data_IF_863884521515
#
_entry.id   IF_863884521515
#
_cell.length_a   1.000
_cell.length_b   1.000
_cell.length_c   1.000
_cell.angle_alpha   90.00
_cell.angle_beta   90.00
_cell.angle_gamma   90.00
#
_symmetry.space_group_name_H-M   'P 1'
#
loop_
_entity.id
_entity.type
_entity.pdbx_description
1 polymer ?
#
# COMPACT_ATOMS: atom_id res chain seq x y z
N UNK A 1 25.87 11.67 -21.07
CA UNK A 1 25.11 13.16 -20.70
C UNK A 1 23.95 12.87 -19.71
N UNK A 2 23.96 13.91 -18.23
CA UNK A 2 23.30 13.76 -17.55
C UNK A 2 21.67 14.49 -18.20
N UNK A 3 20.83 13.52 -17.58
CA UNK A 3 19.57 14.16 -17.69
C UNK A 3 19.16 14.84 -17.02
N UNK A 4 19.19 16.42 -17.50
CA UNK A 4 18.35 17.41 -17.02
C UNK A 4 16.54 17.10 -16.37
N UNK A 5 16.93 17.25 -14.91
CA UNK A 5 15.47 17.35 -14.29
C UNK A 5 14.98 18.72 -14.73
N UNK A 6 13.84 18.53 -15.15
CA UNK A 6 12.63 19.79 -15.14
C UNK A 6 11.29 19.70 -14.18
N UNK A 7 11.20 20.82 -15.01
CA UNK A 7 9.44 21.19 -13.78
C UNK A 7 8.65 21.30 -15.37
N UNK A 8 7.77 20.49 -14.90
CA UNK A 8 6.48 20.23 -16.02
C UNK A 8 5.30 20.73 -15.17
N UNK A 9 4.21 21.36 -15.54
CA UNK A 9 3.28 22.57 -15.22
C UNK A 9 2.06 21.28 -15.16
N UNK A 10 2.13 20.50 -15.46
CA UNK A 10 1.13 19.48 -15.19
C UNK A 10 1.48 18.03 -14.45
N UNK A 11 2.40 18.25 -13.87
CA UNK A 11 2.80 16.94 -13.69
C UNK A 11 3.99 17.36 -11.78
N UNK A 12 4.57 18.48 -12.13
CA UNK A 12 5.31 18.70 -11.07
C UNK A 12 4.37 19.04 -9.58
N UNK A 13 2.90 19.57 -9.78
CA UNK A 13 2.49 19.68 -8.58
C UNK A 13 1.53 18.66 -8.32
N UNK A 14 1.46 17.17 -9.14
CA UNK A 14 0.80 16.11 -8.54
C UNK A 14 1.88 15.29 -8.00
N UNK A 15 3.29 15.72 -8.07
CA UNK A 15 4.74 14.58 -7.65
C UNK A 15 4.48 15.45 -6.50
N UNK A 16 4.19 16.86 -5.86
CA UNK A 16 4.61 17.65 -4.90
C UNK A 16 3.65 16.75 -3.95
N UNK A 17 1.94 16.56 -4.13
CA UNK A 17 1.26 15.99 -3.15
C UNK A 17 1.07 14.44 -2.94
N UNK A 18 1.91 13.97 -4.16
CA UNK A 18 1.84 12.18 -3.38
C UNK A 18 2.74 12.15 -2.45
N UNK A 19 1.92 10.92 -1.60
CA UNK A 19 2.94 9.93 -0.46
C UNK A 19 4.20 8.95 -1.25
N UNK A 20 4.76 9.12 -1.60
CA UNK A 20 5.69 9.03 -2.49
C UNK A 20 6.39 7.80 -1.76
N UNK A 21 6.75 8.83 -0.70
CA UNK A 21 7.43 7.65 0.45
C UNK A 21 7.05 6.43 0.93
N UNK A 22 5.18 5.94 0.56
CA UNK A 22 4.22 4.99 1.19
C UNK A 22 4.42 4.21 0.00
N UNK A 23 4.48 4.48 -1.74
CA UNK A 23 4.28 3.53 -2.57
C UNK A 23 5.72 2.54 -3.03
N UNK A 24 5.18 1.31 -3.55
CA UNK A 24 6.21 0.45 -4.20
C UNK A 24 6.44 1.04 -5.82
N UNK A 25 7.44 0.64 -6.67
CA UNK A 25 7.95 1.07 -7.46
C UNK A 25 6.71 0.84 -8.64
N UNK A 26 5.58 -0.16 -8.93
CA UNK A 26 5.03 -0.02 -9.51
C UNK A 26 3.77 0.67 -9.51
N UNK A 27 3.32 1.09 -7.97
CA UNK A 27 1.98 1.87 -7.60
C UNK A 27 2.28 2.95 -7.96
N UNK A 28 3.35 3.53 -7.54
CA UNK A 28 3.85 5.18 -7.72
C UNK A 28 3.31 5.93 -9.34
N UNK A 29 3.58 4.90 -10.10
CA UNK A 29 3.25 5.47 -11.73
C UNK A 29 1.67 5.59 -11.59
N UNK A 30 0.93 4.25 -11.08
CA UNK A 30 -1.02 4.15 -10.63
C UNK A 30 -1.02 5.77 -9.77
N UNK A 31 -0.60 5.95 -8.99
CA UNK A 31 -0.69 7.07 -7.85
C UNK A 31 -0.31 8.43 -8.36
N UNK A 32 0.08 8.93 -8.93
CA UNK A 32 0.18 9.75 -10.32
C UNK A 32 -0.70 10.15 -11.62
N UNK A 33 -0.96 8.92 -12.12
CA UNK A 33 -2.22 8.43 -12.71
C UNK A 33 -3.66 8.96 -11.68
N UNK A 34 -4.13 8.27 -10.88
CA UNK A 34 -4.99 8.38 -9.85
C UNK A 34 -5.44 10.02 -9.71
N UNK A 35 -3.87 10.86 -9.01
CA UNK A 35 -3.79 11.99 -8.50
C UNK A 35 -4.37 13.07 -9.61
N UNK A 36 -3.84 12.74 -11.19
CA UNK A 36 -4.09 13.68 -12.01
C UNK A 36 -5.21 13.62 -13.14
N UNK A 37 -6.19 12.67 -12.49
CA UNK A 37 -7.89 12.25 -12.83
C UNK A 37 -8.82 12.50 -12.04
N UNK A 38 -8.37 12.29 -10.41
CA UNK A 38 -9.39 12.08 -9.68
C UNK A 38 -9.13 13.31 -8.56
N UNK A 39 -7.61 14.28 -8.88
CA UNK A 39 -7.48 15.53 -7.98
C UNK A 39 -6.48 14.54 -6.81
N UNK A 40 -5.81 16.02 -6.46
CA UNK A 40 -4.20 15.94 -4.90
C UNK A 40 -5.23 15.22 -3.90
N UNK A 41 -4.15 14.09 -3.79
CA UNK A 41 -4.29 12.99 -2.53
C UNK A 41 -5.47 11.92 -3.18
N UNK A 42 -6.11 11.98 -3.89
CA UNK A 42 -6.52 10.57 -4.18
C UNK A 42 -6.49 9.16 -4.17
N UNK A 43 -5.21 9.41 -4.57
CA UNK A 43 -4.19 7.78 -4.34
C UNK A 43 -3.96 6.85 -3.54
N UNK A 44 -4.57 7.81 -1.98
CA UNK A 44 -4.57 7.26 -0.90
C UNK A 44 -5.08 5.98 -1.19
N UNK A 45 -6.26 6.03 -1.85
CA UNK A 45 -7.01 4.76 -1.60
C UNK A 45 -6.62 3.85 -2.26
N UNK A 46 -5.49 3.51 -2.79
CA UNK A 46 -4.83 2.42 -3.18
C UNK A 46 -4.08 1.91 -2.27
N UNK A 47 -4.18 2.26 -0.91
CA UNK A 47 -3.34 1.79 0.28
C UNK A 47 -4.92 1.40 1.57
N UNK A 48 -6.32 1.29 0.83
CA UNK A 48 -6.94 1.19 1.18
C UNK A 48 -7.30 -0.72 2.11
N UNK A 49 -6.53 -1.67 1.47
CA UNK A 49 -6.35 -2.56 1.36
C UNK A 49 -4.63 -3.22 1.83
N UNK A 50 -4.83 -4.39 2.95
CA UNK A 50 -3.66 -4.77 3.59
C UNK A 50 -4.18 -6.19 3.07
N UNK A 51 -3.17 -6.87 2.63
CA UNK A 51 -2.90 -8.29 2.75
C UNK A 51 -1.54 -8.81 3.04
N UNK A 52 -1.54 -10.31 3.05
CA UNK A 52 -0.14 -11.08 3.08
C UNK A 52 -0.19 -12.35 2.57
N UNK A 53 -0.18 -12.22 1.42
CA UNK A 53 0.22 -13.37 0.16
C UNK A 53 0.90 -13.44 -0.41
N UNK A 54 1.81 -14.76 0.67
CA UNK A 54 2.95 -14.79 0.23
C UNK A 54 3.21 -16.09 -1.35
N UNK A 55 3.79 -15.42 -2.02
CA UNK A 55 4.10 -16.25 -3.13
C UNK A 55 5.34 -17.27 -3.38
N UNK A 56 5.27 -18.56 -2.95
CA UNK A 56 6.24 -19.41 -2.71
C UNK A 56 6.24 -20.17 -4.44
N UNK A 57 7.82 -20.38 -4.85
CA UNK A 57 7.87 -21.05 -6.14
C UNK A 57 9.08 -21.70 -5.81
N UNK A 58 9.18 -22.58 -6.92
CA UNK A 58 10.16 -23.66 -6.42
C UNK A 58 11.75 -23.36 -6.96
N UNK A 59 12.66 -23.23 -6.63
CA UNK A 59 14.00 -22.93 -6.80
C UNK A 59 14.38 -21.04 -6.51
N UNK A 60 13.20 -20.29 -6.49
CA UNK A 60 13.13 -18.51 -5.92
C UNK A 60 12.88 -18.17 -4.21
N UNK A 61 13.74 -17.48 -3.66
CA UNK A 61 13.09 -17.46 -2.64
C UNK A 61 11.61 -16.99 -2.67
N UNK A 62 10.98 -17.05 -1.20
CA UNK A 62 9.34 -16.78 -1.10
C UNK A 62 9.67 -15.19 -0.84
N UNK A 63 8.46 -14.39 -2.19
CA UNK A 63 8.19 -12.98 -2.02
C UNK A 63 7.20 -12.51 -1.77
N UNK A 64 6.37 -11.57 -1.28
CA UNK A 64 5.41 -10.53 -1.07
C UNK A 64 5.59 -9.61 -1.98
N UNK A 65 6.29 -9.52 -2.74
CA UNK A 65 6.07 -8.38 -4.17
C UNK A 65 5.02 -8.77 -4.96
N UNK A 66 4.19 -8.06 -5.37
CA UNK A 66 2.81 -8.54 -5.84
C UNK A 66 2.64 -8.02 -7.35
N UNK A 67 2.42 -9.10 -8.12
CA UNK A 67 2.63 -9.10 -9.68
C UNK A 67 1.89 -7.99 -10.30
N UNK A 68 2.73 -7.53 -10.97
CA UNK A 68 1.43 -5.81 -11.73
C UNK A 68 0.70 -6.51 -12.19
N UNK A 69 -0.23 -6.83 -12.37
CA UNK A 69 -1.80 -7.54 -12.86
C UNK A 69 -2.38 -7.43 -11.27
N UNK A 70 -1.84 -7.63 -10.58
CA UNK A 70 -2.38 -7.32 -8.96
C UNK A 70 -2.75 -6.49 -9.23
N UNK A 71 -1.11 -5.24 -9.20
CA UNK A 71 -1.51 -3.63 -8.67
C UNK A 71 -2.66 -3.50 -9.59
N UNK A 72 -2.83 -3.80 -10.62
CA UNK A 72 -3.95 -3.07 -11.87
C UNK A 72 -4.80 -3.72 -11.48
N UNK A 73 -5.08 -4.66 -10.69
CA UNK A 73 -6.56 -5.47 -10.47
C UNK A 73 -7.20 -4.05 -9.44
N UNK A 74 -6.42 -4.38 -8.51
CA UNK A 74 -6.35 -3.50 -6.95
C UNK A 74 -6.61 -1.74 -7.64
N UNK A 75 -5.90 -1.22 -8.69
CA UNK A 75 -6.29 -0.14 -8.81
C UNK A 75 -7.62 0.42 -9.75
N UNK A 76 -7.92 -0.61 -10.40
CA UNK A 76 -9.26 -1.02 -10.96
C UNK A 76 -10.38 -0.94 -10.01
N UNK A 77 -10.23 -1.40 -8.90
CA UNK A 77 -10.96 -2.18 -8.14
C UNK A 77 -11.35 -0.50 -7.11
N UNK A 78 -10.67 -0.46 -6.71
CA UNK A 78 -10.04 0.63 -5.49
C UNK A 78 -10.29 2.53 -6.29
N UNK A 79 -9.46 2.57 -6.90
CA UNK A 79 -9.47 3.87 -8.03
C UNK A 79 -10.28 4.41 -9.43
N UNK A 80 -10.77 3.23 -10.03
CA UNK A 80 -11.57 3.45 -11.29
C UNK A 80 -10.42 3.36 -12.30
N UNK A 81 -9.05 2.88 -12.30
CA UNK A 81 -8.25 2.72 -13.61
C UNK A 81 -8.39 1.06 -14.27
N UNK A 82 -9.02 2.01 -15.40
CA UNK A 82 -8.72 0.90 -16.01
C UNK A 82 -7.94 0.72 -17.45
N UNK A 83 -7.28 -0.57 -17.29
CA UNK A 83 -5.91 -0.33 -18.73
C UNK A 83 -6.84 -0.65 -20.47
N UNK A 84 -6.82 0.47 -21.57
CA UNK A 84 -7.54 0.20 -22.28
C UNK A 84 -6.98 -0.02 -23.48
N UNK A 85 -5.53 -0.14 -23.81
CA UNK A 85 -4.71 -0.83 -24.47
C UNK A 85 -3.45 -1.46 -23.92
N UNK A 86 -2.70 -2.29 -24.05
CA UNK A 86 -1.60 -3.38 -23.75
C UNK A 86 -0.82 -3.49 -24.85
N UNK A 87 0.78 -3.13 -24.78
CA UNK A 87 1.53 -3.45 -25.46
C UNK A 87 2.73 -3.78 -24.69
N UNK A 88 3.29 -4.97 -25.43
CA UNK A 88 4.32 -5.96 -24.13
C UNK A 88 5.89 -6.18 -25.24
N UNK A 89 6.85 -6.38 -24.90
CA UNK A 89 7.89 -6.60 -25.87
C UNK A 89 8.21 -5.80 -26.32
N UNK A 90 8.00 -4.19 -26.27
CA UNK A 90 8.58 -3.05 -26.83
C UNK A 90 10.47 -3.10 -26.46
N UNK A 91 10.57 -2.29 -27.73
CA UNK A 91 11.94 -1.55 -27.70
C UNK A 91 11.88 -0.49 -27.99
N UNK A 92 12.49 0.64 -27.70
CA UNK A 92 12.61 2.12 -27.37
C UNK A 92 11.63 2.96 -28.53
N UNK A 93 12.47 2.35 -30.23
CA UNK A 93 11.66 2.84 -31.04
C UNK A 93 10.08 2.69 -31.34
N UNK A 94 9.50 1.31 -30.95
CA UNK A 94 8.35 1.08 -30.51
C UNK A 94 7.29 1.92 -29.46
N UNK A 95 8.25 1.54 -28.26
CA UNK A 95 7.56 2.48 -27.68
C UNK A 95 7.15 3.95 -27.54
N UNK A 96 8.05 4.97 -28.60
CA UNK A 96 7.95 5.97 -29.00
C UNK A 96 6.85 6.07 -29.76
N UNK A 97 6.44 5.09 -30.81
CA UNK A 97 5.25 4.90 -31.64
C UNK A 97 4.19 5.14 -31.09
N UNK A 98 3.80 3.54 -30.10
CA UNK A 98 3.23 3.80 -29.26
C UNK A 98 2.44 5.12 -28.68
N UNK A 99 3.24 5.82 -27.82
CA UNK A 99 3.15 6.78 -27.07
C UNK A 99 2.99 7.96 -28.49
N UNK A 100 3.43 8.02 -29.56
CA UNK A 100 2.90 9.17 -30.49
C UNK A 100 1.45 8.76 -31.10
N UNK A 101 1.28 7.61 -30.88
CA UNK A 101 -0.26 7.36 -31.11
C UNK A 101 -1.71 7.25 -30.59
N UNK A 102 -1.08 6.91 -29.34
CA UNK A 102 -1.92 6.51 -27.84
C UNK A 102 -1.99 7.63 -26.90
N UNK A 103 -0.92 8.49 -27.00
CA UNK A 103 -0.50 9.85 -26.18
C UNK A 103 -0.38 9.12 -24.71
N UNK A 104 -0.32 9.82 -23.35
CA UNK A 104 0.59 9.34 -22.26
C UNK A 104 0.32 7.87 -21.66
N UNK A 105 1.28 7.17 -21.89
CA UNK A 105 1.73 5.82 -21.42
C UNK A 105 1.86 5.39 -19.98
N UNK A 106 1.54 4.91 -19.51
CA UNK A 106 2.20 4.04 -18.08
C UNK A 106 2.94 2.66 -18.69
N UNK A 107 3.94 3.14 -18.05
CA UNK A 107 5.28 2.03 -19.09
C UNK A 107 6.09 1.39 -17.85
N UNK A 108 6.27 -0.07 -17.67
CA UNK A 108 7.28 -0.50 -17.35
C UNK A 108 8.23 -1.12 -18.28
N UNK A 109 9.68 -1.05 -16.94
CA UNK A 109 10.70 -1.50 -17.77
C UNK A 109 11.60 -1.49 -16.84
N UNK A 110 13.39 -1.85 -17.21
CA UNK A 110 14.17 -2.52 -16.18
C UNK A 110 14.67 -1.23 -15.89
N UNK A 111 15.35 -1.14 -14.68
CA UNK A 111 15.43 0.31 -13.95
C UNK A 111 16.88 0.15 -14.72
N UNK A 112 17.79 -1.21 -15.10
CA UNK A 112 19.14 -0.81 -15.01
C UNK A 112 19.84 -0.22 -15.96
N UNK A 113 18.89 0.24 -17.36
CA UNK A 113 18.88 0.64 -18.25
C UNK A 113 18.53 2.23 -18.19
N UNK A 114 17.33 2.84 -17.32
CA UNK A 114 17.29 4.06 -17.21
C UNK A 114 18.02 5.42 -16.72
N UNK A 115 18.08 6.18 -17.64
CA UNK A 115 19.14 7.52 -17.01
C UNK A 115 18.98 8.14 -16.29
N UNK A 116 17.69 8.06 -15.82
CA UNK A 116 17.48 8.93 -14.23
C UNK A 116 17.53 8.05 -13.05
N UNK A 117 17.45 7.08 -13.26
CA UNK A 117 17.28 6.61 -11.81
C UNK A 117 18.51 6.51 -11.05
N UNK A 118 18.79 5.84 -9.57
CA UNK A 118 20.32 5.77 -9.15
C UNK A 118 20.50 4.12 -9.94
N UNK A 119 19.88 3.09 -10.29
CA UNK A 119 19.95 2.14 -10.67
C UNK A 119 20.59 1.40 -11.98
N UNK A 120 20.71 2.46 -12.37
CA UNK A 120 21.46 2.48 -13.47
C UNK A 120 22.55 1.68 -14.08
N UNK A 121 22.92 0.59 -14.77
CA UNK A 121 24.19 -0.18 -14.34
C UNK A 121 24.53 -0.98 -13.13
N UNK A 122 23.68 -1.04 -12.09
CA UNK A 122 23.54 -1.31 -10.94
C UNK A 122 22.82 -2.62 -10.55
N UNK A 123 21.41 -2.50 -10.91
CA UNK A 123 20.28 -3.41 -10.56
C UNK A 123 19.66 -3.41 -11.67
N UNK A 124 18.98 -4.68 -11.76
CA UNK A 124 17.73 -4.90 -12.77
C UNK A 124 16.65 -5.69 -11.80
N UNK A 125 15.73 -4.56 -12.26
CA UNK A 125 14.45 -4.68 -11.35
C UNK A 125 13.12 -3.86 -12.30
N UNK A 126 11.45 -4.48 -12.63
CA UNK A 126 10.74 -3.78 -12.91
C UNK A 126 10.30 -2.62 -12.24
N UNK A 127 9.94 -1.08 -12.95
CA UNK A 127 10.11 -0.29 -12.66
C UNK A 127 8.84 0.89 -13.22
N UNK A 128 7.79 1.44 -12.77
CA UNK A 128 6.74 1.74 -13.02
C UNK A 128 7.16 3.83 -13.52
N UNK A 129 6.67 3.72 -14.73
CA UNK A 129 6.88 5.64 -14.91
C UNK A 129 5.85 6.00 -16.16
N UNK A 130 5.61 7.37 -16.23
CA UNK A 130 4.55 8.04 -16.86
C UNK A 130 5.70 8.72 -18.20
N UNK A 131 5.03 7.74 -19.53
CA UNK A 131 5.72 8.72 -20.62
C UNK A 131 5.02 9.46 -21.45
N UNK A 132 5.24 10.57 -21.44
CA UNK A 132 4.38 11.63 -22.57
C UNK A 132 5.41 12.55 -23.76
N UNK A 133 4.81 11.60 -24.66
CA UNK A 133 5.69 12.11 -26.39
C UNK A 133 4.58 13.41 -26.42
N UNK A 134 5.75 14.61 -27.31
CA UNK A 134 5.46 16.26 -27.42
C UNK A 134 6.36 16.43 -28.55
N UNK A 135 5.79 15.36 -30.09
CA UNK A 135 6.82 15.69 -30.61
C UNK A 135 8.50 14.90 -31.00
N UNK A 136 9.23 15.55 -31.41
CA UNK A 136 10.82 14.89 -31.07
C UNK A 136 11.10 14.81 -29.70
N UNK A 137 10.71 15.30 -28.46
CA UNK A 137 10.86 14.96 -27.29
C UNK A 137 10.13 14.16 -26.57
N UNK A 138 10.55 13.49 -25.42
CA UNK A 138 9.94 12.55 -24.11
C UNK A 138 9.71 13.41 -22.97
N UNK A 139 8.82 13.44 -22.50
CA UNK A 139 9.09 13.51 -20.80
C UNK A 139 8.31 12.33 -20.10
N UNK A 140 9.57 12.12 -19.51
CA UNK A 140 9.32 10.89 -18.31
C UNK A 140 9.10 11.06 -16.80
N UNK A 141 8.42 10.96 -16.50
CA UNK A 141 7.46 11.76 -14.94
C UNK A 141 7.71 10.31 -14.16
N UNK A 142 8.44 10.07 -13.20
CA UNK A 142 8.43 9.05 -12.42
C UNK A 142 8.52 9.51 -10.78
N UNK A 143 7.60 9.38 -10.17
CA UNK A 143 7.18 9.39 -8.92
C UNK A 143 7.71 8.81 -7.79
N UNK A 144 8.57 8.16 -8.08
CA UNK A 144 9.25 6.81 -7.31
C UNK A 144 10.27 7.63 -6.38
N UNK A 145 10.34 7.22 -4.85
CA UNK A 145 11.19 7.63 -3.64
C UNK A 145 11.80 6.81 -3.44
N UNK A 146 12.97 6.79 -3.00
CA UNK A 146 13.76 5.77 -2.30
C UNK A 146 14.85 6.18 -2.29
N UNK A 147 15.38 5.98 -0.72
CA UNK A 147 16.86 5.78 -0.62
C UNK A 147 17.73 4.74 -0.92
N UNK A 148 18.67 4.86 -2.01
CA UNK A 148 19.76 3.75 -1.98
C UNK A 148 21.45 4.12 -1.91
N UNK A 149 22.17 2.51 -1.76
CA UNK A 149 23.42 3.03 -2.16
C UNK A 149 24.00 3.38 -3.30
N UNK A 150 23.30 3.60 -4.26
CA UNK A 150 23.79 4.51 -5.46
C UNK A 150 23.18 5.62 -5.71
N UNK A 151 22.42 6.61 -4.93
CA UNK A 151 22.00 7.29 -4.79
C UNK A 151 20.48 7.43 -4.18
N UNK A 152 19.93 8.82 -3.66
CA UNK A 152 18.29 9.20 -4.21
C UNK A 152 17.82 8.88 -5.40
N UNK A 153 16.84 8.25 -5.07
CA UNK A 153 15.53 7.86 -6.50
C UNK A 153 14.71 9.04 -6.02
N UNK A 154 14.16 10.44 -6.30
CA UNK A 154 13.09 11.72 -5.72
C UNK A 154 12.18 11.18 -7.28
N UNK A 155 10.91 11.95 -7.05
CA UNK A 155 9.88 12.10 -7.62
C UNK A 155 10.44 13.43 -8.27
N UNK A 156 10.12 12.85 -10.09
CA UNK A 156 10.95 14.06 -11.23
C UNK A 156 9.81 14.02 -12.46
N UNK A 157 10.61 15.11 -12.99
CA UNK A 157 10.18 14.71 -14.65
C UNK A 157 11.17 15.31 -15.39
N UNK A 158 11.80 14.42 -16.37
CA UNK A 158 12.92 14.12 -17.48
C UNK A 158 12.57 14.33 -18.67
N UNK A 159 12.95 15.31 -19.55
CA UNK A 159 13.16 15.13 -20.68
C UNK A 159 14.23 14.73 -21.66
N UNK A 160 13.86 13.82 -22.34
CA UNK A 160 14.38 12.95 -22.88
C UNK A 160 14.59 13.35 -24.74
N UNK A 161 15.71 12.90 -25.48
CA UNK A 161 15.62 12.92 -26.77
C UNK A 161 15.52 11.84 -27.23
N UNK A 162 14.79 11.20 -28.50
CA UNK A 162 14.49 9.87 -29.14
C UNK A 162 15.36 8.89 -28.64
N UNK A 163 16.34 8.94 -29.11
CA UNK A 163 18.03 8.35 -28.57
C UNK A 163 18.31 7.81 -26.97
N UNK A 164 18.27 9.15 -26.74
CA UNK A 164 18.15 8.64 -25.26
C UNK A 164 17.36 7.96 -24.35
N UNK A 165 16.21 8.09 -25.16
CA UNK A 165 14.77 7.18 -24.61
C UNK A 165 14.50 5.60 -25.29
N UNK A 166 15.43 5.57 -26.06
CA UNK A 166 15.65 4.43 -26.90
C UNK A 166 16.73 3.83 -25.83
N UNK A 167 18.14 4.45 -25.60
CA UNK A 167 18.71 3.43 -24.77
C UNK A 167 18.23 3.53 -23.53
N UNK A 168 17.42 4.34 -22.74
CA UNK A 168 16.80 3.89 -21.56
C UNK A 168 16.05 3.17 -21.46
N UNK A 169 15.02 2.46 -22.56
CA UNK A 169 14.03 1.50 -22.28
C UNK A 169 14.65 -0.01 -22.46
N UNK A 170 15.72 0.01 -23.57
CA UNK A 170 16.13 -1.32 -23.51
C UNK A 170 15.63 -2.25 -24.38
N UNK A 171 15.15 -3.47 -24.16
CA UNK A 171 14.32 -4.26 -24.98
C UNK A 171 12.96 -4.22 -23.87
N UNK A 172 12.01 -5.27 -23.87
CA UNK A 172 11.43 -5.77 -23.33
C UNK A 172 10.49 -4.74 -22.49
N UNK A 173 10.22 -3.63 -22.56
CA UNK A 173 9.06 -2.63 -22.04
C UNK A 173 7.40 -3.31 -21.95
N UNK A 174 6.75 -3.26 -21.15
CA UNK A 174 5.48 -3.23 -21.59
C UNK A 174 4.99 -1.85 -21.31
N UNK A 175 4.32 -1.63 -21.86
CA UNK A 175 3.62 0.16 -21.86
C UNK A 175 1.73 0.05 -21.95
N UNK A 176 1.29 0.97 -21.57
CA UNK A 176 -0.34 0.30 -21.11
C UNK A 176 -1.07 2.10 -21.42
N UNK A 177 -2.15 2.07 -21.79
CA UNK A 177 -2.78 3.45 -21.63
C UNK A 177 -3.67 3.48 -20.79
N UNK A 178 -3.81 3.98 -19.75
CA UNK A 178 -4.75 4.26 -18.58
C UNK A 178 -5.71 5.03 -18.65
N UNK A 179 -6.69 4.81 -18.58
CA UNK A 179 -8.24 5.67 -18.32
C UNK A 179 -8.89 5.47 -16.88
N UNK A 180 -9.13 6.53 -16.51
CA UNK A 180 -9.99 6.40 -15.38
C UNK A 180 -11.82 6.92 -15.27
N UNK A 181 -12.64 6.16 -14.56
CA UNK A 181 -14.12 6.51 -14.81
C UNK A 181 -14.12 7.27 -13.46
N UNK A 182 -13.35 7.79 -12.75
CA UNK A 182 -13.49 8.21 -11.07
C UNK A 182 -13.63 7.44 -10.44
N UNK A 183 -13.30 7.71 -8.73
CA UNK A 183 -13.32 7.19 -7.68
C UNK A 183 -14.48 6.34 -7.73
N UNK A 184 -14.31 5.11 -7.08
CA UNK A 184 -15.49 4.29 -7.17
C UNK A 184 -15.79 4.38 -5.49
N UNK A 185 -17.40 4.31 -5.73
CA UNK A 185 -17.69 4.89 -4.23
C UNK A 185 -17.42 3.16 -3.24
N UNK A 186 -16.44 3.45 -2.08
CA UNK A 186 -15.89 1.54 -1.38
C UNK A 186 -16.48 2.02 -0.07
N UNK A 187 -16.77 0.73 0.34
CA UNK A 187 -16.98 0.79 1.96
C UNK A 187 -15.69 0.11 2.65
N UNK A 188 -15.85 1.30 3.63
CA UNK A 188 -14.50 1.92 4.00
C UNK A 188 -14.77 0.28 5.54
N UNK A 189 -15.89 0.21 6.13
CA UNK A 189 -16.37 -0.29 7.25
C UNK A 189 -16.41 -2.10 6.53
N UNK A 190 -16.60 -2.31 4.99
CA UNK A 190 -16.40 -3.64 4.55
C UNK A 190 -14.84 -4.10 4.29
N UNK A 191 -14.17 -2.91 3.91
CA UNK A 191 -13.04 -3.00 3.26
C UNK A 191 -11.48 -3.57 4.93
N UNK A 192 -12.10 -2.91 5.93
CA UNK A 192 -11.80 -3.07 7.06
C UNK A 192 -11.94 -4.34 7.82
N UNK A 193 -13.29 -4.79 7.84
CA UNK A 193 -13.74 -6.37 7.54
C UNK A 193 -12.88 -7.30 7.26
N UNK A 194 -12.56 -6.80 5.63
CA UNK A 194 -12.11 -7.76 4.47
C UNK A 194 -10.27 -7.82 5.18
N UNK A 195 -9.59 -7.02 5.29
CA UNK A 195 -8.37 -6.40 5.70
C UNK A 195 -7.86 -7.07 6.88
N UNK A 196 -9.11 -7.31 7.90
CA UNK A 196 -8.76 -8.46 9.09
C UNK A 196 -8.69 -9.64 8.66
N UNK A 197 -9.91 -10.01 8.18
CA UNK A 197 -10.06 -11.67 7.75
C UNK A 197 -8.75 -12.02 7.08
N UNK A 198 -8.29 -11.07 5.61
CA UNK A 198 -7.33 -11.33 5.44
C UNK A 198 -5.87 -11.85 5.73
N UNK A 199 -5.72 -10.74 6.97
CA UNK A 199 -4.80 -10.75 7.83
C UNK A 199 -4.84 -11.96 8.51
N UNK A 200 -5.77 -12.26 9.34
CA UNK A 200 -5.93 -13.57 9.98
C UNK A 200 -5.90 -14.62 9.38
N UNK A 201 -6.75 -15.23 8.34
CA UNK A 201 -6.53 -15.79 7.08
C UNK A 201 -5.10 -16.03 6.24
N UNK A 202 -4.16 -15.63 6.91
CA UNK A 202 -2.39 -15.76 6.20
C UNK A 202 -2.25 -16.58 6.51
N UNK A 203 -2.57 -17.98 5.65
CA UNK A 203 -2.80 -19.39 6.24
C UNK A 203 -1.49 -19.99 6.92
N UNK A 204 -0.24 -19.07 6.44
CA UNK A 204 1.24 -20.18 7.25
C UNK A 204 2.21 -18.94 7.36
N UNK A 205 1.75 -18.00 8.27
CA UNK A 205 2.79 -17.05 8.53
C UNK A 205 3.65 -17.97 9.05
N UNK A 206 3.95 -18.77 9.51
CA UNK A 206 4.89 -19.55 10.67
C UNK A 206 5.46 -20.37 9.63
N UNK A 207 4.66 -20.85 8.36
CA UNK A 207 5.71 -21.60 7.23
C UNK A 207 6.43 -20.63 6.48
N UNK A 208 5.47 -19.77 5.82
CA UNK A 208 6.38 -18.43 5.31
C UNK A 208 7.55 -18.14 6.11
N UNK A 209 7.66 -17.86 7.70
CA UNK A 209 9.11 -17.51 8.33
C UNK A 209 9.69 -18.98 8.47
N UNK A 210 9.12 -19.79 8.55
CA UNK A 210 10.68 -20.77 8.43
C UNK A 210 10.96 -21.45 7.08
N UNK A 211 10.33 -20.96 5.69
CA UNK A 211 11.04 -21.06 4.26
C UNK A 211 11.92 -20.21 4.60
N UNK A 212 11.34 -18.80 5.15
CA UNK A 212 12.31 -17.59 4.93
C UNK A 212 14.00 -17.70 5.89
N UNK A 213 13.64 -18.37 6.82
CA UNK A 213 14.49 -18.90 7.97
C UNK A 213 15.70 -19.97 7.38
N UNK A 214 15.33 -21.24 6.41
CA UNK A 214 15.82 -21.67 5.87
C UNK A 214 16.79 -21.63 4.78
N UNK A 215 16.09 -20.59 4.51
CA UNK A 215 17.21 -19.72 2.97
C UNK A 215 18.28 -18.28 3.99
N UNK A 216 18.31 -18.11 5.01
CA UNK A 216 19.12 -17.30 4.95
C UNK A 216 20.81 -17.56 5.45
N UNK A 217 21.36 -18.39 4.60
CA UNK A 217 22.45 -18.87 4.15
C UNK A 217 22.86 -18.17 2.63
N UNK A 218 21.63 -17.98 1.94
CA UNK A 218 21.82 -16.98 0.80
C UNK A 218 21.45 -15.38 0.86
N UNK A 219 22.47 -15.00 0.04
CA UNK A 219 22.71 -13.48 -0.18
C UNK A 219 20.86 -12.99 -0.57
N UNK A 220 20.45 -13.79 -1.71
CA UNK A 220 19.67 -14.05 -2.85
C UNK A 220 18.12 -14.08 -1.73
N UNK A 221 18.05 -15.04 -0.98
CA UNK A 221 16.92 -15.13 0.40
C UNK A 221 17.05 -13.79 1.27
N UNK A 222 18.35 -13.58 1.75
CA UNK A 222 18.38 -12.16 2.59
C UNK A 222 17.83 -10.51 1.83
N UNK A 223 17.63 -10.60 -0.13
CA UNK A 223 17.90 -9.50 -0.51
C UNK A 223 16.31 -9.68 -0.62
N UNK A 224 15.34 -11.12 -0.58
CA UNK A 224 13.97 -10.97 -0.69
C UNK A 224 13.42 -10.76 0.31
N UNK A 225 14.00 -11.14 1.90
CA UNK A 225 13.25 -10.75 3.14
C UNK A 225 13.65 -9.45 3.05
N UNK A 226 14.43 -8.58 2.40
CA UNK A 226 14.60 -7.01 2.70
C UNK A 226 13.51 -6.34 1.91
N UNK A 227 13.02 -7.06 0.56
CA UNK A 227 12.72 -6.29 -0.17
C UNK A 227 11.04 -6.78 0.25
N UNK A 228 10.61 -7.67 0.99
CA UNK A 228 9.27 -8.33 1.90
C UNK A 228 8.76 -7.16 3.05
N UNK A 229 10.08 -6.50 3.85
CA UNK A 229 10.21 -5.95 5.00
C UNK A 229 9.77 -4.50 4.42
N UNK A 230 10.12 -4.21 3.66
CA UNK A 230 9.70 -2.81 2.78
C UNK A 230 8.77 -2.05 2.58
N UNK A 231 8.62 -3.37 1.77
CA UNK A 231 7.06 -3.70 0.69
C UNK A 231 5.99 -3.33 1.84
N UNK A 232 6.07 -4.29 2.90
CA UNK A 232 5.01 -4.20 3.99
C UNK A 232 5.32 -2.67 4.77
N UNK A 233 6.46 -2.52 5.14
CA UNK A 233 6.34 -1.21 5.84
C UNK A 233 5.58 0.34 5.23
N UNK A 234 5.84 0.25 3.96
CA UNK A 234 4.88 1.68 2.56
C UNK A 234 3.98 1.18 2.55
N UNK A 235 3.37 -0.17 2.06
CA UNK A 235 1.93 -0.62 2.54
C UNK A 235 0.96 -0.27 3.76
N UNK A 236 1.49 -0.28 4.85
CA UNK A 236 1.28 0.72 6.44
C UNK A 236 1.43 1.84 6.19
N UNK A 237 2.30 2.40 5.79
CA UNK A 237 2.38 4.02 6.15
C UNK A 237 1.30 4.48 5.03
N UNK A 238 1.21 3.48 3.62
CA UNK A 238 -0.08 4.06 2.69
C UNK A 238 -1.87 3.63 3.21
N UNK A 239 -1.49 2.40 4.14
CA UNK A 239 -3.06 2.35 4.45
C UNK A 239 -3.28 3.73 5.82
N UNK A 240 -2.10 3.78 7.09
CA UNK A 240 -2.09 5.29 7.75
C UNK A 240 -3.05 6.50 6.80
N UNK A 241 -2.50 6.67 5.35
CA UNK A 241 -2.76 8.13 4.96
C UNK A 241 -4.11 7.58 3.98
N UNK A 242 -4.75 6.71 4.20
CA UNK A 242 -5.93 6.01 3.54
C UNK A 242 -6.91 6.46 4.66
N UNK A 243 -6.56 6.10 5.88
CA UNK A 243 -7.44 5.97 7.40
C UNK A 243 -7.54 7.12 7.87
N UNK A 244 -6.45 8.43 6.99
CA UNK A 244 -6.69 9.64 7.70
C UNK A 244 -7.86 10.52 7.15
N UNK A 245 -8.44 9.55 5.87
CA UNK A 245 -9.55 10.10 5.18
C UNK A 245 -10.89 9.66 5.40
N UNK A 246 -10.89 8.50 6.48
CA UNK A 246 -12.18 7.77 6.52
C UNK A 246 -12.63 8.80 7.92
N UNK A 247 -13.51 9.08 7.92
CA UNK A 247 -14.29 9.58 9.51
C UNK A 247 -14.34 8.55 10.40
N UNK A 248 -13.78 8.84 12.01
CA UNK A 248 -13.89 7.82 12.77
C UNK A 248 -13.45 7.16 13.29
N UNK A 249 -12.07 6.86 12.62
CA UNK A 249 -11.50 5.72 12.36
C UNK A 249 -9.52 6.28 12.43
N UNK A 250 -9.36 6.01 13.61
CA UNK A 250 -7.76 6.82 13.83
C UNK A 250 -7.07 6.01 13.29
N UNK A 251 -6.11 6.76 12.50
CA UNK A 251 -4.52 6.37 11.73
C UNK A 251 -3.35 6.45 12.79
N UNK A 252 -3.57 7.01 14.18
CA UNK A 252 -2.49 7.19 14.92
C UNK A 252 -1.75 5.61 15.28
N UNK A 253 -2.43 4.53 15.50
CA UNK A 253 -1.93 2.83 15.69
C UNK A 253 -0.94 2.39 14.41
N UNK A 254 -1.84 2.96 13.13
CA UNK A 254 -1.48 2.35 11.89
C UNK A 254 0.06 2.79 11.84
N UNK A 255 -0.15 4.63 11.98
CA UNK A 255 1.28 5.16 11.48
C UNK A 255 2.41 4.48 12.26
N UNK A 256 2.16 4.94 13.73
CA UNK A 256 3.22 3.83 15.01
C UNK A 256 3.74 2.35 14.33
N UNK A 257 2.10 1.81 13.63
CA UNK A 257 3.10 0.52 13.04
C UNK A 257 3.63 0.59 11.87
N UNK A 258 3.84 1.34 10.69
CA UNK A 258 4.65 1.71 9.91
C UNK A 258 6.09 2.01 10.33
N UNK A 259 5.73 2.77 11.15
CA UNK A 259 7.26 3.88 12.00
C UNK A 259 8.34 2.13 12.03
N UNK A 260 7.70 1.17 12.63
CA UNK A 260 8.15 0.11 12.75
C UNK A 260 8.37 -0.89 12.46
N UNK A 261 7.91 -1.26 11.45
CA UNK A 261 8.01 -1.99 10.18
C UNK A 261 9.24 -1.16 9.43
N UNK A 262 9.46 0.00 9.33
CA UNK A 262 10.24 1.26 8.23
C UNK A 262 11.75 0.94 8.99
N UNK A 263 11.49 0.54 9.97
CA UNK A 263 12.69 0.63 11.83
C UNK A 263 13.20 -0.38 11.04
N UNK A 264 12.44 -1.72 11.14
CA UNK A 264 13.08 -3.15 10.63
C UNK A 264 13.52 -3.56 9.50
N UNK A 265 12.83 -2.50 8.60
CA UNK A 265 13.60 -2.47 7.01
C UNK A 265 14.89 -1.52 7.25
N UNK A 266 15.55 -0.65 7.86
CA UNK A 266 16.66 -0.31 8.17
C UNK A 266 17.44 -1.22 8.33
N UNK A 267 17.11 -2.01 9.51
CA UNK A 267 18.11 -2.91 10.47
C UNK A 267 18.12 -3.95 9.28
N UNK A 268 17.15 -4.67 8.44
CA UNK A 268 17.10 -6.08 7.99
C UNK A 268 18.20 -5.56 6.28
N UNK A 269 18.20 -4.23 5.89
CA UNK A 269 19.00 -3.61 4.89
C UNK A 269 20.91 -3.49 5.42
N UNK A 270 20.83 -2.95 6.74
CA UNK A 270 22.27 -3.26 7.33
C UNK A 270 22.66 -4.62 7.23
N UNK A 271 21.70 -5.83 7.81
CA UNK A 271 22.07 -7.29 7.97
C UNK A 271 22.31 -7.75 6.29
N UNK A 272 21.62 -7.17 5.29
CA UNK A 272 22.13 -7.53 4.27
C UNK A 272 23.56 -6.97 4.03
N UNK A 273 23.60 -5.80 3.93
CA UNK A 273 25.01 -5.29 3.42
C UNK A 273 26.36 -6.02 4.45
N UNK A 274 25.89 -6.61 6.19
CA UNK A 274 26.79 -7.19 6.53
C UNK A 274 26.63 -8.81 5.70
N UNK A 275 26.03 -9.65 5.45
CA UNK A 275 25.90 -11.08 4.67
C UNK A 275 26.27 -11.07 3.36
N UNK A 276 26.79 -9.94 2.86
CA UNK A 276 27.32 -9.56 1.61
C UNK A 276 28.65 -9.46 1.81
N UNK A 277 29.22 -9.09 2.83
CA UNK A 277 30.57 -9.38 3.06
C UNK A 277 30.91 -10.80 4.14
N UNK A 278 30.11 -11.67 3.96
CA UNK A 278 30.21 -13.16 4.87
C UNK A 278 29.62 -12.98 5.98
N UNK A 279 29.24 -12.09 6.91
CA UNK A 279 29.08 -11.71 8.47
C UNK A 279 27.45 -12.55 8.28
N UNK A 280 27.12 -13.24 9.07
CA UNK A 280 25.45 -13.69 9.00
C UNK A 280 24.23 -12.67 10.12
N UNK A 281 23.34 -12.71 9.24
CA UNK A 281 21.85 -12.04 9.77
C UNK A 281 21.99 -11.92 11.23
N UNK A 282 21.30 -11.20 11.90
CA UNK A 282 20.96 -11.20 13.27
C UNK A 282 19.46 -12.04 12.88
N UNK A 283 19.66 -13.21 14.29
CA UNK A 283 18.17 -13.12 14.28
C UNK A 283 17.07 -12.94 14.94
N UNK A 284 17.03 -11.69 15.51
CA UNK A 284 16.17 -10.91 15.81
C UNK A 284 15.31 -10.14 14.97
N UNK A 285 15.96 -10.24 13.17
CA UNK A 285 15.57 -9.31 12.55
C UNK A 285 14.34 -10.43 12.00
N UNK A 286 14.53 -11.85 12.08
CA UNK A 286 13.20 -12.72 12.10
C UNK A 286 12.01 -12.35 13.02
N UNK A 287 12.52 -12.81 14.41
CA UNK A 287 11.74 -12.52 15.13
C UNK A 287 10.91 -11.25 15.30
N UNK A 288 11.36 -10.35 15.24
CA UNK A 288 10.60 -9.03 14.78
C UNK A 288 9.66 -8.83 13.80
N UNK A 289 10.11 -9.58 12.71
CA UNK A 289 9.23 -9.58 11.43
C UNK A 289 8.09 -10.79 11.85
N UNK A 290 8.14 -11.73 12.74
CA UNK A 290 6.76 -12.22 13.20
C UNK A 290 6.11 -11.51 14.14
N UNK A 291 6.82 -11.03 15.00
CA UNK A 291 6.08 -9.79 16.13
C UNK A 291 5.11 -9.02 15.29
N UNK A 292 6.04 -8.30 14.10
CA UNK A 292 5.06 -7.10 13.28
C UNK A 292 4.13 -8.12 12.63
N UNK A 293 4.08 -9.09 11.87
CA UNK A 293 2.87 -9.80 11.33
C UNK A 293 1.81 -9.99 12.55
N UNK A 294 2.43 -10.31 13.57
CA UNK A 294 1.36 -10.86 14.58
C UNK A 294 -0.07 -9.73 15.29
N UNK A 295 1.12 -8.50 15.55
CA UNK A 295 0.59 -6.95 15.62
C UNK A 295 -0.09 -6.36 14.71
N UNK A 296 -0.11 -6.76 13.43
CA UNK A 296 -0.54 -6.39 12.29
C UNK A 296 -1.98 -6.83 12.16
N UNK A 297 -2.16 -8.08 12.39
CA UNK A 297 -3.64 -9.15 12.66
C UNK A 297 -4.51 -8.40 13.74
N UNK A 298 -3.95 -8.44 14.73
CA UNK A 298 -4.63 -7.48 16.07
C UNK A 298 -4.91 -6.41 15.64
N UNK A 299 -4.16 -5.34 15.26
CA UNK A 299 -4.30 -3.96 14.65
C UNK A 299 -5.68 -3.92 13.48
N UNK A 300 -5.62 -4.51 12.34
CA UNK A 300 -6.48 -5.03 11.75
C UNK A 300 -7.69 -5.59 12.40
N UNK A 301 -8.24 -6.05 13.46
CA UNK A 301 -8.99 -6.84 14.06
C UNK A 301 -9.60 -5.47 14.78
N UNK A 302 -9.20 -5.11 15.77
CA UNK A 302 -9.12 -3.32 16.31
C UNK A 302 -9.81 -2.45 15.21
N UNK A 303 -9.45 -2.40 14.09
CA UNK A 303 -9.84 -1.43 13.38
C UNK A 303 -11.30 -1.90 12.72
N UNK A 304 -11.22 -3.26 11.97
CA UNK A 304 -12.81 -3.62 11.93
C UNK A 304 -13.43 -3.50 13.15
N UNK A 305 -13.58 -3.62 13.81
CA UNK A 305 -14.56 -3.70 15.14
C UNK A 305 -15.02 -2.03 15.10
N UNK A 306 -13.90 -1.25 15.22
CA UNK A 306 -14.12 0.28 15.07
C UNK A 306 -15.08 0.51 14.37
N UNK A 307 -14.73 0.18 12.99
CA UNK A 307 -15.22 0.38 11.96
C UNK A 307 -16.52 0.17 11.97
N UNK A 308 -17.05 -1.16 12.74
CA UNK A 308 -18.48 -1.65 12.72
C UNK A 308 -19.17 -0.80 13.86
N UNK A 309 -18.52 -0.71 15.00
CA UNK A 309 -19.29 0.63 15.46
C UNK A 309 -19.92 1.58 15.49
N UNK A 310 -18.85 2.58 14.48
CA UNK A 310 -18.65 3.76 14.04
C UNK A 310 -20.24 3.55 13.24
N UNK A 311 -20.24 3.20 11.99
CA UNK A 311 -20.94 2.74 10.95
C UNK A 311 -22.09 2.57 11.94
N UNK A 312 -22.54 1.84 12.78
CA UNK A 312 -23.65 1.58 13.49
C UNK A 312 -23.97 2.85 14.44
N UNK A 313 -22.94 3.42 15.30
CA UNK A 313 -23.74 4.40 15.47
C UNK A 313 -24.21 5.51 14.86
N UNK A 314 -23.11 6.19 13.71
CA UNK A 314 -24.26 6.71 12.10
C UNK A 314 -25.01 6.72 12.08
N UNK A 315 -25.46 5.31 11.71
CA UNK A 315 -26.54 4.65 10.85
C UNK A 315 -27.81 5.27 11.91
N UNK A 316 -27.97 4.47 12.86
CA UNK A 316 -28.47 4.86 14.04
C UNK A 316 -28.94 6.00 14.64
N UNK A 317 -28.08 7.26 15.08
CA UNK A 317 -27.98 7.83 15.32
C UNK A 317 -28.31 9.05 14.19
N UNK A 318 -27.77 8.94 13.05
CA UNK A 318 -27.49 9.58 11.72
C UNK A 318 -27.03 10.90 11.92
N UNK A 319 -25.81 10.72 12.86
CA UNK A 319 -24.61 11.87 13.08
C UNK A 319 -23.33 11.47 12.13
N UNK A 320 -23.00 12.70 11.91
CA UNK A 320 -21.40 12.29 11.10
C UNK A 320 -20.08 12.33 11.43
N UNK A 321 -20.39 12.96 12.76
CA UNK A 321 -19.31 13.09 14.34
C UNK A 321 -19.91 12.14 15.54
N UNK A 322 -18.70 10.86 16.12
CA UNK A 322 -19.03 10.45 16.87
C UNK A 322 -18.52 10.40 17.90
N UNK A 323 -17.41 11.83 17.56
CA UNK A 323 -16.45 11.63 19.21
C UNK A 323 -17.05 12.34 19.95
N UNK A 324 -18.41 12.82 20.39
CA UNK A 324 -18.93 12.87 21.96
C UNK A 324 -19.34 12.16 22.19
N UNK A 325 -20.15 11.93 23.87
CA UNK A 325 -20.91 10.67 24.81
C UNK A 325 -21.97 10.45 23.78
N UNK A 326 -22.26 9.24 23.50
CA UNK A 326 -23.44 9.17 23.44
C UNK A 326 -24.76 9.53 23.93
N UNK A 327 -24.59 10.17 25.52
CA UNK A 327 -25.68 11.37 26.12
C UNK A 327 -25.58 12.68 25.29
N UNK A 328 -24.51 12.87 24.64
CA UNK A 328 -24.67 14.31 24.09
C UNK A 328 -25.21 14.38 23.10
N UNK A 329 -25.53 13.61 22.54
CA UNK A 329 -25.68 12.85 21.01
C UNK A 329 -27.21 13.45 20.93
N UNK A 330 -27.61 13.95 19.67
CA UNK A 330 -29.35 14.67 19.27
C UNK A 330 -30.25 12.91 19.60
N UNK A 331 -31.21 13.36 19.84
CA UNK A 331 -32.29 12.09 20.10
C UNK A 331 -31.55 10.89 21.05
N UNK A 332 -30.66 10.73 21.40
CA UNK A 332 -30.06 9.60 22.40
C UNK A 332 -31.78 9.32 23.22
N UNK A 333 -31.26 8.09 23.10
CA UNK A 333 -32.27 6.87 24.48
C UNK A 333 -31.28 5.65 24.73
N UNK A 334 -31.98 4.77 25.57
CA UNK A 334 -31.33 3.47 25.86
C UNK A 334 -31.87 2.67 24.72
N UNK A 335 -33.05 2.98 24.37
CA UNK A 335 -33.26 1.83 23.02
C UNK A 335 -32.19 1.98 21.80
N UNK A 336 -31.76 3.65 21.21
CA UNK A 336 -30.86 3.62 20.42
C UNK A 336 -29.88 2.68 20.59
N UNK A 337 -29.16 2.78 22.02
CA UNK A 337 -27.78 2.65 21.90
C UNK A 337 -28.27 0.49 22.02
N UNK A 338 -29.23 0.18 22.17
CA UNK A 338 -29.85 -1.29 22.25
C UNK A 338 -29.61 -1.35 20.58
N UNK A 339 -30.56 -0.71 19.57
CA UNK A 339 -30.15 -1.06 18.04
C UNK A 339 -28.82 -0.54 17.72
N UNK A 340 -27.92 -0.09 18.50
CA UNK A 340 -25.96 0.17 17.65
C UNK A 340 -25.66 -1.26 17.95
N UNK A 341 -25.82 -1.84 19.22
CA UNK A 341 -25.31 -2.94 20.20
C UNK A 341 -25.79 -4.33 18.86
N UNK A 342 -27.03 -4.14 18.71
CA UNK A 342 -27.77 -5.64 18.27
C UNK A 342 -27.23 -5.38 16.36
N UNK A 343 -27.16 -3.98 15.74
CA UNK A 343 -26.73 -4.23 14.40
C UNK A 343 -25.23 -4.49 14.72
N UNK A 344 -24.15 -3.84 15.38
CA UNK A 344 -22.75 -3.96 15.72
C UNK A 344 -22.42 -5.99 16.29
N UNK A 345 -23.23 -6.62 16.96
CA UNK A 345 -23.60 -7.96 17.30
C UNK A 345 -23.77 -9.07 15.84
N UNK A 346 -24.71 -8.33 14.99
CA UNK A 346 -25.19 -8.92 14.06
C UNK A 346 -23.82 -8.98 12.81
N UNK A 347 -23.35 -7.83 12.81
CA UNK A 347 -22.27 -7.54 11.66
C UNK A 347 -20.69 -8.34 11.91
N UNK A 348 -20.82 -8.23 13.13
CA UNK A 348 -19.43 -9.30 13.92
C UNK A 348 -19.81 -10.55 14.06
N UNK A 349 -20.69 -10.70 13.84
CA UNK A 349 -21.41 -12.21 14.35
C UNK A 349 -21.16 -12.94 15.59
N UNK A 350 -21.32 -11.69 16.76
CA UNK A 350 -20.75 -12.15 18.06
C UNK A 350 -22.15 -11.29 19.07
N UNK A 351 -21.91 -12.19 19.62
CA UNK A 351 -23.04 -11.53 21.11
C UNK A 351 -22.08 -11.39 22.69
N UNK A 352 -22.86 -9.88 22.61
CA UNK A 352 -21.67 -9.52 24.19
C UNK A 352 -22.70 -10.22 25.47
N UNK A 353 -21.86 -10.33 26.95
CA UNK A 353 -22.62 -10.78 27.95
C UNK A 353 -23.44 -9.61 28.51
N UNK A 354 -24.11 -9.93 29.09
CA UNK A 354 -25.38 -8.63 29.63
C UNK A 354 -24.38 -8.27 31.06
N UNK A 355 -23.71 -8.72 31.53
CA UNK A 355 -22.96 -8.62 32.60
C UNK A 355 -21.79 -7.36 31.99
N UNK A 356 -21.25 -7.41 30.98
CA UNK A 356 -20.17 -7.02 30.24
C UNK A 356 -20.97 -5.19 30.15
N UNK A 357 -22.35 -4.88 30.29
CA UNK A 357 -22.99 -3.73 29.73
C UNK A 357 -22.87 -2.87 30.58
N UNK A 358 -22.22 -2.24 30.78
CA UNK A 358 -22.06 -1.57 32.18
C UNK A 358 -22.01 0.10 31.72
N UNK A 359 -22.18 1.15 32.65
CA UNK A 359 -22.77 2.50 32.26
C UNK A 359 -21.35 3.65 31.91
N UNK A 360 -20.29 2.47 31.78
CA UNK A 360 -19.02 2.60 31.65
C UNK A 360 -18.74 2.41 30.11
N UNK A 361 -19.33 0.94 30.03
CA UNK A 361 -18.26 0.15 28.58
C UNK A 361 -19.35 0.73 27.81
N UNK A 362 -20.83 1.66 28.35
CA UNK A 362 -21.57 2.10 27.22
C UNK A 362 -21.94 3.66 27.02
N UNK A 363 -20.14 4.34 27.74
CA UNK A 363 -20.00 6.17 27.66
C UNK A 363 -20.52 6.74 26.33
N UNK A 364 -19.40 5.78 25.75
CA UNK A 364 -19.02 6.57 23.55
C UNK A 364 -18.45 5.44 23.09
N UNK A 365 -17.81 6.01 21.70
CA UNK A 365 -17.92 5.09 20.97
C UNK A 365 -16.44 4.25 21.07
N UNK A 366 -15.48 4.64 22.06
CA UNK A 366 -14.44 4.24 22.44
C UNK A 366 -14.63 2.81 23.31
N UNK A 367 -15.04 2.99 24.19
CA UNK A 367 -15.60 2.66 25.82
C UNK A 367 -16.56 1.18 24.62
N UNK A 368 -17.53 1.70 23.84
CA UNK A 368 -17.97 0.35 23.08
C UNK A 368 -17.32 -0.25 22.25
N UNK A 369 -15.98 0.24 21.22
CA UNK A 369 -15.24 -0.34 20.65
C UNK A 369 -14.42 -1.10 21.67
N UNK A 370 -14.14 -0.61 22.68
CA UNK A 370 -12.95 -1.79 23.55
C UNK A 370 -14.11 -2.84 24.13
N UNK A 371 -14.99 -2.79 24.76
CA UNK A 371 -16.02 -3.89 24.96
C UNK A 371 -16.30 -4.75 23.86
N UNK A 372 -16.41 -4.76 22.71
CA UNK A 372 -16.48 -5.66 21.48
C UNK A 372 -15.08 -5.82 20.79
N UNK A 373 -13.73 -5.20 21.21
CA UNK A 373 -12.78 -6.05 21.15
C UNK A 373 -12.41 -6.88 22.15
N UNK A 374 -12.60 -6.17 23.23
CA UNK A 374 -12.43 -7.79 24.64
C UNK A 374 -13.40 -8.72 24.07
N UNK A 375 -14.95 -8.82 23.44
CA UNK A 375 -15.25 -10.11 23.35
C UNK A 375 -14.98 -11.00 22.11
N UNK A 376 -14.55 -9.63 20.82
CA UNK A 376 -13.96 -10.24 20.21
C UNK A 376 -12.23 -11.66 20.15
N UNK A 377 -11.71 -10.83 21.27
CA UNK A 377 -10.75 -11.52 21.74
C UNK A 377 -11.13 -12.91 22.56
N UNK A 378 -12.37 -13.25 23.12
CA UNK A 378 -12.67 -14.45 24.12
C UNK A 378 -13.35 -15.34 23.05
N UNK A 379 -14.01 -14.86 22.19
CA UNK A 379 -14.49 -15.70 21.16
C UNK A 379 -13.21 -16.79 19.88
N UNK A 380 -11.73 -15.94 20.27
CA UNK A 380 -10.84 -16.89 19.38
C UNK A 380 -9.98 -17.63 20.75
N UNK A 381 -9.92 -17.52 21.62
CA UNK A 381 -9.04 -18.29 22.50
C UNK A 381 -10.00 -19.83 23.12
#
# INVERSE_FOLDING_TARGET
MSVLETRDQLWSPVLETLSAQALDCIQTGLSAVVDRFCGAGAHVVLGARQEFVPRIEAGRPPTLEPPVDKRLAEARELAGLHVTDRRDGLDGPALRRFADEAGPLYVLSDTFTMSWTPYRGQRHMDHSYLLIGSGDRYAVVDPYHNDTQWGPARPGVWRLSSADLDAAVGTGASAMVISADGLPDIDPTAILADNARNLAAALDIAGYVAHVRSGLDSVAAIESLVLDIWILGRSRLLHAAWLDTVPGIPADEVRRQADEWLRLAAQSYLGLRRAIRGEPVPPSILDRFEELLAEDVEVAGRLAVRAAVVDAVRTVMRVDDVSVTFRAMPDFSSFRLVDIIERVESRLDLTLDAEDLTLESLHDTDSLTHLFVTAAGRVRQ
#
